data_IF_195633397760
#
_entry.id   IF_195633397760
#
_cell.length_a   1.000
_cell.length_b   1.000
_cell.length_c   1.000
_cell.angle_alpha   90.00
_cell.angle_beta   90.00
_cell.angle_gamma   90.00
#
_symmetry.space_group_name_H-M   'P 1'
#
loop_
_entity.id
_entity.type
_entity.pdbx_description
1 polymer ?
#
# COMPACT_ATOMS: atom_id res chain seq x y z
N UNK A 1 -4.45 33.35 8.35
CA UNK A 1 -4.26 32.55 7.52
C UNK A 1 -5.12 31.13 6.63
N UNK A 2 -5.02 31.41 5.75
CA UNK A 2 -5.22 30.31 4.81
C UNK A 2 -5.37 28.68 5.35
N UNK A 3 -5.99 27.97 5.93
CA UNK A 3 -5.58 26.50 5.88
C UNK A 3 -4.60 25.92 4.79
N UNK A 4 -3.61 25.10 4.77
CA UNK A 4 -3.01 24.31 4.21
C UNK A 4 -4.30 23.22 3.94
N UNK A 5 -4.98 23.11 2.89
CA UNK A 5 -5.58 21.97 2.45
C UNK A 5 -4.72 21.00 1.35
N UNK A 6 -3.66 20.89 2.09
CA UNK A 6 -3.05 19.48 0.81
C UNK A 6 -4.77 18.68 0.40
N UNK A 7 -5.08 18.96 -0.19
CA UNK A 7 -5.87 18.23 -0.87
C UNK A 7 -5.69 18.71 -2.35
N UNK A 8 -4.29 17.81 -2.40
CA UNK A 8 -4.03 17.46 -4.17
C UNK A 8 -4.81 16.01 -4.32
N UNK A 9 -5.90 16.02 -4.76
CA UNK A 9 -6.15 14.45 -5.13
C UNK A 9 -5.59 13.75 -4.08
N UNK A 10 -5.61 13.70 -2.75
CA UNK A 10 -4.71 12.52 -2.39
C UNK A 10 -5.58 11.64 -1.78
N UNK A 11 -5.56 10.56 -1.95
CA UNK A 11 -5.59 9.02 -0.97
C UNK A 11 -5.52 8.87 0.49
N UNK A 12 -7.17 8.64 0.70
CA UNK A 12 -7.29 9.04 2.01
C UNK A 12 -6.08 7.93 2.71
N UNK A 13 -5.58 8.56 4.09
CA UNK A 13 -4.99 7.69 4.51
C UNK A 13 -5.15 6.41 5.10
N UNK A 14 -6.58 5.66 5.19
CA UNK A 14 -6.35 4.45 5.43
C UNK A 14 -5.99 3.69 4.28
N UNK A 15 -6.48 4.63 2.90
CA UNK A 15 -6.66 3.62 1.83
C UNK A 15 -5.05 2.83 1.25
N UNK A 16 -4.63 1.38 2.21
CA UNK A 16 -3.80 1.10 2.01
C UNK A 16 -3.83 -0.11 0.74
N UNK A 17 -2.84 0.31 -0.07
CA UNK A 17 -3.46 -0.79 -1.59
C UNK A 17 -2.88 -2.50 -0.69
N UNK A 18 -3.94 -3.32 -1.16
CA UNK A 18 -3.32 -4.67 -0.89
C UNK A 18 -2.65 -5.34 -2.41
N UNK A 19 -1.42 -5.52 -2.84
CA UNK A 19 -0.42 -5.68 -3.92
C UNK A 19 -1.39 -7.11 -4.44
N UNK A 20 -1.54 -7.99 -3.65
CA UNK A 20 -1.96 -9.27 -3.97
C UNK A 20 -3.57 -8.92 -4.98
N UNK A 21 -4.23 -8.47 -4.72
CA UNK A 21 -5.81 -7.87 -4.95
C UNK A 21 -5.90 -6.89 -6.24
N UNK A 22 -4.58 -5.83 -6.05
CA UNK A 22 -4.54 -5.00 -6.86
C UNK A 22 -3.83 -5.92 -8.51
N UNK A 23 -3.22 -6.74 -8.03
CA UNK A 23 -2.29 -7.43 -8.84
C UNK A 23 -3.66 -8.22 -9.80
N UNK A 24 -4.17 -9.32 -8.68
CA UNK A 24 -5.92 -10.11 -9.54
C UNK A 24 -6.82 -9.23 -10.46
N UNK A 25 -7.10 -7.76 -9.48
CA UNK A 25 -7.22 -6.85 -10.69
C UNK A 25 -6.93 -6.18 -11.93
N UNK A 26 -5.88 -5.82 -11.68
CA UNK A 26 -5.51 -4.84 -13.19
C UNK A 26 -4.19 -5.89 -14.26
N UNK A 27 -3.84 -7.19 -13.18
CA UNK A 27 -2.99 -7.93 -14.43
C UNK A 27 -3.45 -9.60 -13.77
N UNK A 28 -4.62 -10.07 -14.30
CA UNK A 28 -5.02 -11.36 -13.75
C UNK A 28 -4.16 -12.48 -14.56
N UNK A 29 -4.00 -12.25 -16.04
CA UNK A 29 -3.01 -13.04 -16.21
C UNK A 29 -1.15 -12.73 -16.00
N UNK A 30 -0.79 -12.00 -15.02
CA UNK A 30 0.36 -11.73 -14.93
C UNK A 30 1.17 -11.18 -15.81
N UNK A 31 0.40 -10.80 -17.02
CA UNK A 31 1.31 -10.60 -18.45
C UNK A 31 2.48 -9.25 -17.91
N UNK A 32 2.10 -8.24 -17.47
CA UNK A 32 3.18 -7.31 -17.62
C UNK A 32 4.25 -7.43 -16.53
N UNK A 33 3.66 -8.03 -15.01
CA UNK A 33 4.32 -8.91 -13.85
C UNK A 33 5.61 -9.32 -14.57
N UNK A 34 5.21 -11.00 -15.66
CA UNK A 34 6.45 -11.73 -15.84
C UNK A 34 7.17 -10.86 -16.92
N UNK A 35 6.81 -9.87 -17.36
CA UNK A 35 7.31 -9.09 -18.70
C UNK A 35 8.40 -8.63 -18.21
N UNK A 36 8.30 -7.92 -16.78
CA UNK A 36 9.19 -6.86 -16.39
C UNK A 36 10.04 -7.96 -14.89
N UNK A 37 9.37 -8.62 -14.50
CA UNK A 37 10.01 -9.37 -13.29
C UNK A 37 9.91 -11.12 -13.84
N UNK A 38 11.04 -11.16 -14.58
CA UNK A 38 10.86 -12.63 -15.50
C UNK A 38 11.35 -13.57 -14.45
N UNK A 39 11.73 -13.57 -13.34
CA UNK A 39 12.27 -14.55 -12.24
C UNK A 39 10.61 -14.24 -10.85
N UNK A 40 9.73 -14.01 -11.47
CA UNK A 40 8.77 -13.68 -10.11
C UNK A 40 8.07 -14.69 -9.87
N UNK A 41 8.50 -15.97 -10.45
CA UNK A 41 7.66 -17.14 -10.47
C UNK A 41 8.85 -18.25 -10.03
N UNK A 42 10.09 -17.73 -10.23
CA UNK A 42 11.29 -18.62 -9.54
C UNK A 42 11.25 -18.93 -8.12
N UNK A 43 11.58 -19.96 -7.49
CA UNK A 43 11.68 -20.65 -6.45
C UNK A 43 12.95 -19.78 -5.63
N UNK A 44 13.86 -18.86 -6.03
CA UNK A 44 14.85 -18.22 -5.66
C UNK A 44 14.47 -16.81 -5.51
N UNK A 45 13.37 -16.11 -6.03
CA UNK A 45 12.32 -15.42 -5.54
C UNK A 45 12.12 -14.57 -4.15
N UNK A 46 12.82 -13.31 -3.87
CA UNK A 46 12.80 -13.17 -2.47
C UNK A 46 11.16 -13.15 -1.80
N UNK A 47 11.51 -13.05 -0.52
CA UNK A 47 9.95 -13.49 -0.21
C UNK A 47 9.31 -11.76 0.47
N UNK A 48 8.22 -11.56 0.94
CA UNK A 48 7.87 -10.14 0.95
C UNK A 48 8.90 -9.97 2.60
N UNK A 49 9.13 -8.99 2.31
CA UNK A 49 9.94 -8.27 3.19
C UNK A 49 9.37 -7.71 4.57
N UNK A 50 7.96 -7.71 4.70
CA UNK A 50 6.61 -7.10 5.38
C UNK A 50 5.63 -7.78 5.26
N UNK A 51 5.49 -9.06 6.14
CA UNK A 51 3.74 -9.14 6.05
C UNK A 51 2.51 -8.15 5.96
N UNK A 52 1.95 -7.88 5.13
CA UNK A 52 1.32 -6.98 4.73
C UNK A 52 0.29 -6.66 5.61
N UNK A 53 -0.57 -7.45 6.62
CA UNK A 53 -1.37 -7.12 7.19
C UNK A 53 -0.70 -6.71 8.64
N UNK A 54 0.07 -7.05 9.36
CA UNK A 54 0.86 -6.51 10.20
C UNK A 54 1.36 -5.14 9.58
N UNK A 55 1.77 -4.41 8.52
CA UNK A 55 2.09 -3.02 8.15
C UNK A 55 0.60 -2.62 8.13
N UNK A 56 -0.23 -2.92 7.81
CA UNK A 56 -1.11 -2.51 7.33
C UNK A 56 -1.77 -1.99 9.14
N UNK A 57 -1.77 -2.41 9.80
CA UNK A 57 -2.10 -2.83 11.38
C UNK A 57 -1.53 -1.62 11.58
N UNK A 58 -0.54 -1.56 11.44
CA UNK A 58 0.90 -0.66 12.19
C UNK A 58 0.35 0.78 11.75
N UNK A 59 0.24 0.62 10.34
CA UNK A 59 -0.12 2.05 9.33
C UNK A 59 -1.03 2.82 10.32
N UNK A 60 -2.01 1.98 10.01
CA UNK A 60 -3.59 2.97 10.59
C UNK A 60 -3.93 3.39 12.06
N UNK A 61 -2.68 2.42 12.93
CA UNK A 61 -2.37 2.76 14.13
C UNK A 61 -1.51 4.04 14.52
N UNK A 62 -0.59 4.03 13.86
CA UNK A 62 -0.42 5.50 13.36
C UNK A 62 -0.56 6.77 13.17
N UNK A 63 -1.08 6.35 12.10
CA UNK A 63 -1.98 7.92 11.27
C UNK A 63 -3.44 8.17 12.70
N UNK A 64 -4.11 7.17 13.07
CA UNK A 64 -4.83 7.08 13.75
C UNK A 64 -4.31 8.00 15.43
N UNK A 65 -3.50 7.97 15.80
CA UNK A 65 -2.54 7.88 17.10
C UNK A 65 -2.40 10.03 16.30
N UNK A 66 -1.46 9.95 14.92
CA UNK A 66 -0.84 11.69 14.73
C UNK A 66 -2.43 12.27 14.72
N UNK A 67 -3.70 11.89 14.20
CA UNK A 67 -5.09 12.50 13.90
C UNK A 67 -5.72 13.25 14.80
N UNK A 68 -5.71 11.54 16.01
CA UNK A 68 -6.14 12.27 17.84
C UNK A 68 -5.33 13.39 17.95
N UNK A 69 -3.67 13.39 18.06
CA UNK A 69 -3.31 14.42 18.80
C UNK A 69 -2.93 15.99 17.92
N UNK A 70 -3.37 15.86 16.91
CA UNK A 70 -3.95 16.58 16.10
C UNK A 70 -5.10 17.60 16.31
N UNK A 71 -6.27 16.91 16.95
CA UNK A 71 -7.81 16.98 17.17
C UNK A 71 -7.75 17.73 18.44
N UNK A 72 -6.52 17.42 18.99
CA UNK A 72 -6.55 17.90 21.13
C UNK A 72 -6.09 19.25 20.96
#
# INVERSE_FOLDING_TARGET
MKRVEINLDAASYFRIFNPYLQAKKFDPELKYIRKRVRESEEMTYPKPIVDHELARKRCLEVYGKALKKYNT
#
